data_IF_068977503617
#
_entry.id   IF_068977503617
#
_cell.length_a   1.000
_cell.length_b   1.000
_cell.length_c   1.000
_cell.angle_alpha   90.00
_cell.angle_beta   90.00
_cell.angle_gamma   90.00
#
_symmetry.space_group_name_H-M   'P 1'
#
loop_
_entity.id
_entity.type
_entity.pdbx_description
1 polymer ?
#
# COMPACT_ATOMS: atom_id res chain seq x y z
N UNK A 1 -17.03 19.10 28.91
CA UNK A 1 -17.03 18.05 29.22
C UNK A 1 -15.86 16.90 29.31
N UNK A 2 -14.72 17.24 29.79
CA UNK A 2 -13.42 16.22 29.01
C UNK A 2 -13.80 14.95 30.15
N UNK A 3 -13.39 13.48 29.35
CA UNK A 3 -13.73 12.32 29.29
C UNK A 3 -12.40 12.28 29.16
N UNK A 4 -11.22 11.79 30.27
CA UNK A 4 -10.26 10.99 30.33
C UNK A 4 -10.35 9.41 30.37
N UNK A 5 -9.62 8.34 29.52
CA UNK A 5 -9.83 7.89 29.38
C UNK A 5 -8.13 6.80 30.01
N UNK A 6 -8.45 5.10 30.64
CA UNK A 6 -7.03 5.04 31.24
C UNK A 6 -7.28 3.50 30.32
N UNK A 7 -5.72 3.23 29.80
CA UNK A 7 -5.55 1.49 29.41
C UNK A 7 -5.48 0.99 30.52
N UNK A 8 -6.04 0.24 30.74
CA UNK A 8 -5.55 -0.88 31.86
C UNK A 8 -4.55 -2.27 30.98
N UNK A 9 -3.52 -2.31 31.44
CA UNK A 9 -2.75 -3.41 30.20
C UNK A 9 -2.30 -4.41 31.78
N UNK A 10 -3.05 -5.73 31.60
CA UNK A 10 -2.55 -7.00 32.15
C UNK A 10 -1.26 -7.51 31.93
N UNK A 11 -0.35 -7.77 32.39
CA UNK A 11 0.89 -8.92 31.74
C UNK A 11 0.67 -10.23 32.76
N UNK A 12 1.03 -11.07 32.13
CA UNK A 12 2.59 -12.14 32.91
C UNK A 12 3.61 -12.71 31.76
N UNK A 13 4.78 -11.94 32.49
CA UNK A 13 5.79 -12.30 32.76
C UNK A 13 6.35 -13.59 31.69
N UNK A 14 7.51 -13.29 31.12
CA UNK A 14 8.73 -14.00 30.84
C UNK A 14 9.17 -15.49 29.80
N UNK A 15 9.91 -15.07 28.90
CA UNK A 15 10.88 -16.02 28.60
C UNK A 15 12.13 -15.24 27.32
N UNK A 16 13.14 -14.62 27.77
CA UNK A 16 14.62 -14.75 27.31
C UNK A 16 14.94 -13.89 26.15
N UNK A 17 15.84 -13.47 26.22
CA UNK A 17 17.05 -13.10 25.02
C UNK A 17 17.27 -12.20 23.64
N UNK A 18 17.70 -11.33 24.11
CA UNK A 18 18.49 -10.73 23.54
C UNK A 18 18.88 -10.06 21.78
N UNK A 19 18.39 -8.56 21.80
CA UNK A 19 19.92 -8.05 20.96
C UNK A 19 19.32 -6.61 20.45
N UNK A 20 20.01 -5.49 21.17
CA UNK A 20 19.97 -4.20 19.93
C UNK A 20 18.84 -3.95 19.71
N UNK A 21 18.30 -3.08 20.21
CA UNK A 21 17.94 -1.70 19.75
C UNK A 21 17.59 -0.47 20.81
N UNK A 22 18.59 0.32 21.08
CA UNK A 22 18.50 1.74 21.60
C UNK A 22 17.27 2.61 21.34
N UNK A 23 16.08 2.32 21.58
CA UNK A 23 15.20 3.12 21.29
C UNK A 23 15.11 4.00 22.42
N UNK A 24 15.35 5.25 22.07
CA UNK A 24 15.04 5.76 23.60
C UNK A 24 13.43 5.77 23.72
N UNK A 25 13.10 5.14 25.34
CA UNK A 25 12.10 4.51 25.54
C UNK A 25 11.37 5.65 26.08
N UNK A 26 10.55 6.42 25.59
CA UNK A 26 9.77 7.73 26.13
C UNK A 26 8.80 7.61 27.49
N UNK A 27 9.74 7.73 28.36
CA UNK A 27 9.31 7.97 29.82
C UNK A 27 7.84 8.00 29.55
N UNK A 28 7.33 7.22 31.24
CA UNK A 28 5.59 7.25 31.27
C UNK A 28 4.71 8.48 30.63
N UNK A 29 3.29 7.97 30.07
CA UNK A 29 2.39 8.03 29.96
C UNK A 29 2.28 9.48 29.89
N UNK A 30 2.74 10.29 28.22
CA UNK A 30 2.14 11.30 28.02
C UNK A 30 0.64 11.55 28.41
N UNK A 31 0.01 12.23 29.09
CA UNK A 31 -1.62 12.11 28.88
C UNK A 31 -1.60 12.97 27.34
N UNK A 32 -1.98 12.71 26.45
CA UNK A 32 -2.36 13.24 25.08
C UNK A 32 -4.28 13.03 25.23
N UNK A 33 -4.67 14.21 24.92
CA UNK A 33 -6.36 14.74 25.22
C UNK A 33 -6.72 13.86 23.62
N UNK A 34 -7.98 13.54 24.10
CA UNK A 34 -8.45 12.23 23.23
C UNK A 34 -8.75 12.87 21.41
N UNK A 35 -8.75 14.64 21.20
CA UNK A 35 -8.44 14.88 19.78
C UNK A 35 -7.01 14.30 19.75
N UNK A 36 -5.90 14.14 20.35
CA UNK A 36 -4.87 14.32 19.71
C UNK A 36 -4.30 12.59 19.96
N UNK A 37 -4.61 12.21 20.53
CA UNK A 37 -5.02 10.86 20.29
C UNK A 37 -5.79 10.26 19.08
N UNK A 38 -6.80 10.83 18.62
CA UNK A 38 -7.41 10.21 17.16
C UNK A 38 -6.63 10.62 16.60
N UNK A 39 -5.78 12.15 16.71
CA UNK A 39 -5.07 12.02 14.71
C UNK A 39 -3.96 11.54 15.03
N UNK A 40 -3.01 11.57 15.92
CA UNK A 40 -2.13 10.76 16.23
C UNK A 40 -2.55 8.79 16.24
N UNK A 41 -3.59 8.46 15.87
CA UNK A 41 -3.92 6.94 15.99
C UNK A 41 -4.27 7.28 14.45
N UNK A 42 -5.04 8.14 13.79
CA UNK A 42 -4.79 8.26 12.57
C UNK A 42 -3.58 8.17 11.39
N UNK A 43 -2.91 9.09 12.17
CA UNK A 43 -1.25 9.21 11.86
C UNK A 43 -0.63 7.69 11.57
N UNK A 44 -0.76 6.79 12.73
CA UNK A 44 -0.39 5.83 13.12
C UNK A 44 -0.72 4.97 11.73
N UNK A 45 -2.14 4.79 11.87
CA UNK A 45 -2.66 3.93 10.86
C UNK A 45 -2.76 4.04 9.24
N UNK A 46 -2.30 5.43 8.98
CA UNK A 46 -1.97 5.79 7.35
C UNK A 46 -0.90 5.81 7.54
N UNK A 47 -0.13 5.72 8.34
CA UNK A 47 1.73 5.19 8.42
C UNK A 47 1.69 3.58 8.44
N UNK A 48 0.87 3.19 9.09
CA UNK A 48 1.29 1.77 8.87
C UNK A 48 0.19 1.26 7.48
N UNK A 49 -0.94 1.88 6.91
CA UNK A 49 -1.41 1.68 5.79
C UNK A 49 0.01 1.31 4.40
N UNK A 50 -0.36 0.37 3.98
CA UNK A 50 0.06 -0.28 2.95
C UNK A 50 -0.36 -0.07 1.37
N UNK A 51 0.14 1.46 1.02
CA UNK A 51 -1.28 1.74 0.20
C UNK A 51 -1.19 1.30 -1.00
N UNK A 52 0.22 0.44 -1.36
CA UNK A 52 0.08 -0.28 -2.74
C UNK A 52 -0.61 -1.68 -2.43
N UNK A 53 -0.55 -2.12 -1.54
CA UNK A 53 -1.42 -3.24 -1.53
C UNK A 53 -3.10 -2.95 -1.61
N UNK A 54 -3.47 -1.86 -0.60
CA UNK A 54 -4.71 -1.71 -0.88
C UNK A 54 -5.61 -1.29 -2.55
N UNK A 55 -4.13 -0.62 -2.73
CA UNK A 55 -5.26 0.23 -3.92
C UNK A 55 -4.76 -0.90 -5.52
N UNK A 56 -3.63 -1.92 -5.34
CA UNK A 56 -3.33 -3.01 -6.10
C UNK A 56 -4.80 -4.04 -5.66
N UNK A 57 -4.93 -4.42 -4.90
CA UNK A 57 -6.31 -5.49 -4.27
C UNK A 57 -7.38 -4.85 -4.96
N UNK A 58 -7.87 -3.53 -4.85
CA UNK A 58 -8.93 -3.04 -5.17
C UNK A 58 -9.47 -3.06 -6.62
N UNK A 59 -8.11 -3.19 -7.53
CA UNK A 59 -8.19 -2.91 -9.14
C UNK A 59 -8.88 -3.80 -9.69
N UNK A 60 -9.11 -3.83 -10.77
CA UNK A 60 -10.06 -4.90 -11.69
C UNK A 60 -8.67 -5.67 -12.68
N UNK A 61 -9.21 -6.54 -12.91
CA UNK A 61 -8.20 -7.85 -13.36
C UNK A 61 -7.30 -6.50 -15.09
N UNK A 62 -7.82 -5.91 -15.47
CA UNK A 62 -7.76 -5.42 -16.84
C UNK A 62 -6.74 -4.45 -16.39
N UNK A 63 -6.45 -3.49 -14.95
CA UNK A 63 -5.62 -2.69 -14.77
C UNK A 63 -4.64 -3.34 -13.95
N UNK A 64 -4.51 -4.88 -13.30
CA UNK A 64 -3.38 -6.06 -12.57
C UNK A 64 -2.74 -6.20 -14.33
N UNK A 65 -3.75 -6.55 -14.97
CA UNK A 65 -2.81 -6.83 -16.17
C UNK A 65 -2.16 -5.65 -16.62
N UNK A 66 -2.19 -4.90 -17.04
CA UNK A 66 -1.73 -3.52 -17.56
C UNK A 66 -0.22 -2.99 -16.37
N UNK A 67 -0.43 -3.26 -15.36
CA UNK A 67 0.37 -3.16 -14.25
C UNK A 67 1.76 -4.43 -14.51
N UNK A 68 1.30 -5.52 -14.58
CA UNK A 68 1.94 -6.92 -14.74
C UNK A 68 2.91 -6.85 -15.90
N UNK A 69 2.00 -6.58 -17.40
CA UNK A 69 2.45 -6.03 -18.55
C UNK A 69 3.63 -5.43 -18.53
N UNK A 70 3.64 -3.78 -17.58
CA UNK A 70 4.41 -3.30 -18.03
C UNK A 70 5.50 -3.13 -17.01
N UNK A 71 5.47 -4.19 -15.77
CA UNK A 71 6.63 -4.62 -15.22
C UNK A 71 7.69 -6.05 -15.77
N UNK A 72 6.77 -6.50 -16.17
CA UNK A 72 7.56 -7.60 -17.20
C UNK A 72 8.48 -6.83 -18.46
N UNK A 73 7.95 -5.73 -18.82
CA UNK A 73 8.55 -4.95 -19.71
C UNK A 73 10.14 -4.52 -19.27
N UNK A 74 10.08 -4.09 -18.10
CA UNK A 74 11.28 -3.47 -17.27
C UNK A 74 12.40 -4.82 -17.07
N UNK A 75 11.45 -6.16 -16.43
CA UNK A 75 12.29 -7.34 -16.12
C UNK A 75 11.45 -8.69 -17.15
N UNK A 76 11.61 -9.43 -18.13
CA UNK A 76 11.24 -10.23 -18.73
C UNK A 76 10.82 -11.42 -18.28
N UNK A 77 9.51 -11.97 -18.07
CA UNK A 77 9.32 -13.34 -17.20
C UNK A 77 8.81 -13.45 -16.09
N UNK A 78 8.82 -11.86 -15.44
CA UNK A 78 8.78 -12.14 -13.92
C UNK A 78 7.11 -12.53 -13.51
N UNK A 79 5.86 -12.22 -14.40
CA UNK A 79 4.80 -12.62 -14.25
C UNK A 79 4.51 -13.01 -15.43
N UNK A 80 3.68 -13.99 -15.20
CA UNK A 80 2.79 -14.87 -15.94
C UNK A 80 1.68 -14.84 -16.30
N UNK A 81 0.68 -14.74 -17.10
CA UNK A 81 -0.54 -14.73 -17.46
C UNK A 81 -1.83 -15.34 -16.44
N UNK A 82 -1.74 -16.07 -15.74
CA UNK A 82 -2.55 -16.89 -14.82
C UNK A 82 -2.36 -15.82 -13.46
N UNK A 83 -1.24 -15.13 -13.14
CA UNK A 83 -1.02 -14.56 -12.13
C UNK A 83 -1.80 -13.08 -12.20
N UNK A 84 -2.80 -12.68 -13.29
CA UNK A 84 -3.26 -11.91 -13.52
C UNK A 84 -4.84 -11.88 -12.38
N UNK A 85 -5.35 -11.35 -11.53
CA UNK A 85 -6.47 -11.10 -10.65
C UNK A 85 -5.42 -11.60 -9.28
N UNK A 86 -4.50 -12.21 -8.91
CA UNK A 86 -4.04 -12.53 -8.01
C UNK A 86 -3.56 -10.97 -6.92
N UNK A 87 -4.04 -11.31 -5.58
CA UNK A 87 -4.04 -10.48 -4.80
C UNK A 87 -2.10 -9.94 -4.30
N UNK A 88 -2.23 -8.92 -4.15
CA UNK A 88 -0.64 -8.21 -4.11
C UNK A 88 0.31 -9.04 -3.27
N UNK A 89 -0.45 -9.94 -1.71
CA UNK A 89 0.00 -11.04 -0.71
C UNK A 89 0.44 -11.96 -1.94
N UNK A 90 -0.33 -12.86 -2.76
CA UNK A 90 0.02 -13.61 -3.62
C UNK A 90 2.07 -13.79 -4.23
N UNK A 91 1.96 -12.08 -4.45
CA UNK A 91 3.57 -12.07 -4.50
C UNK A 91 4.64 -12.35 -3.83
N UNK A 92 5.94 -12.26 -4.46
CA UNK A 92 7.00 -12.51 -3.61
C UNK A 92 7.54 -10.56 -3.53
N UNK A 93 8.52 -10.67 -2.24
CA UNK A 93 8.95 -8.95 -1.78
C UNK A 93 9.03 -8.50 -3.25
N UNK A 94 10.63 -9.04 -4.22
CA UNK A 94 11.25 -8.51 -4.98
C UNK A 94 9.90 -7.90 -6.53
N UNK A 95 9.01 -9.09 -6.76
CA UNK A 95 7.93 -8.68 -7.54
C UNK A 95 6.79 -7.82 -7.32
N UNK A 96 6.15 -7.82 -5.73
CA UNK A 96 5.50 -6.38 -5.18
C UNK A 96 6.50 -5.05 -5.36
N UNK A 97 7.90 -5.70 -4.98
CA UNK A 97 8.59 -3.77 -5.75
C UNK A 97 8.06 -3.79 -7.38
N UNK A 98 8.58 -4.71 -7.98
CA UNK A 98 8.23 -4.36 -9.68
C UNK A 98 6.83 -4.09 -9.66
N UNK A 99 6.14 -4.53 -8.73
CA UNK A 99 4.43 -4.12 -9.32
C UNK A 99 4.18 -2.68 -8.50
N UNK A 100 5.13 -2.13 -7.54
CA UNK A 100 4.61 -0.62 -7.11
C UNK A 100 5.20 0.42 -8.12
N UNK A 101 6.44 -0.18 -8.45
CA UNK A 101 7.36 0.76 -9.75
C UNK A 101 6.33 1.07 -11.13
N UNK A 102 5.71 -0.27 -11.70
CA UNK A 102 4.90 -0.32 -12.24
C UNK A 102 3.53 0.16 -12.10
N UNK A 103 2.99 -0.18 -11.21
CA UNK A 103 1.62 1.42 -10.75
C UNK A 103 2.08 2.72 -10.86
N UNK A 104 3.01 2.92 -10.22
CA UNK A 104 3.45 4.19 -10.16
C UNK A 104 3.99 5.15 -11.58
N UNK A 105 4.53 4.56 -12.66
CA UNK A 105 4.50 4.29 -13.63
C UNK A 105 3.03 4.92 -14.45
N UNK A 106 2.28 3.95 -14.42
CA UNK A 106 0.67 4.00 -14.99
C UNK A 106 0.15 5.01 -14.58
N UNK A 107 0.06 5.51 -13.26
CA UNK A 107 -0.14 6.69 -12.46
C UNK A 107 0.18 7.93 -13.15
N UNK A 108 1.94 8.38 -13.33
CA UNK A 108 2.01 9.28 -13.49
C UNK A 108 1.60 9.25 -15.54
N UNK A 109 0.82 7.97 -16.10
CA UNK A 109 0.36 8.76 -17.42
C UNK A 109 -0.98 8.98 -17.68
N UNK A 110 -1.81 9.01 -15.87
CA UNK A 110 -3.18 9.69 -16.11
C UNK A 110 -3.22 10.78 -16.67
N UNK A 111 -2.55 11.75 -16.49
CA UNK A 111 -2.32 13.25 -16.43
C UNK A 111 -1.69 13.12 -18.23
N UNK A 112 -1.02 12.28 -18.70
CA UNK A 112 -0.91 12.20 -20.04
C UNK A 112 -1.31 11.44 -21.49
N UNK A 113 -2.01 10.51 -20.84
CA UNK A 113 -3.07 9.90 -21.31
C UNK A 113 -3.88 10.89 -22.75
N UNK A 114 -3.99 10.76 -24.21
CA UNK A 114 -5.07 11.35 -24.96
C UNK A 114 -6.90 10.82 -24.05
N UNK A 115 -7.26 11.82 -24.39
CA UNK A 115 -9.16 11.93 -23.93
C UNK A 115 -9.66 10.67 -24.95
N UNK A 116 -10.10 10.32 -24.51
CA UNK A 116 -11.59 8.92 -24.95
C UNK A 116 -11.64 9.64 -26.74
N UNK A 117 -11.09 8.73 -27.40
CA UNK A 117 -11.66 9.27 -28.95
C UNK A 117 -13.17 9.16 -29.17
N UNK A 118 -13.49 10.19 -29.77
CA UNK A 118 -14.99 9.80 -30.42
C UNK A 118 -15.34 8.90 -31.04
N UNK A 119 -16.64 8.44 -31.13
CA UNK A 119 -16.74 7.18 -32.21
C UNK A 119 -16.67 7.07 -33.36
N UNK A 120 -16.74 8.83 -33.97
CA UNK A 120 -16.42 8.85 -35.48
C UNK A 120 -14.78 8.85 -35.63
N UNK A 121 -14.11 9.29 -34.49
CA UNK A 121 -12.42 8.55 -34.59
C UNK A 121 -12.32 7.23 -34.33
N UNK A 122 -12.72 6.55 -33.98
CA UNK A 122 -12.51 4.96 -34.28
C UNK A 122 -12.40 4.34 -35.30
N UNK A 123 -13.12 4.96 -36.57
CA UNK A 123 -13.13 4.58 -37.74
C UNK A 123 -11.49 5.13 -38.24
N UNK A 124 -10.72 4.39 -39.20
CA UNK A 124 -10.28 4.54 -39.94
C UNK A 124 -10.51 4.85 -41.43
N UNK A 125 -10.31 5.85 -41.66
CA UNK A 125 -10.61 6.30 -43.27
C UNK A 125 -9.63 5.69 -43.72
N UNK A 126 -9.87 4.28 -44.53
CA UNK A 126 -9.05 3.86 -45.68
C UNK A 126 -8.46 4.99 -46.51
#
# INVERSE_FOLDING_TARGET
MNRTVQVISESPAALNAQEGFTADHPSHGEKMTFDEFRQRWRLLRDNNRNPSLRYFNHQHDDFKFCVLTLANRDCPGMFRREEIGKPFQYFDQARREHIIIAMNKLARWGNRLPRQFSTADCFLSE
#
